data_IF_243693213486
#
_entry.id   IF_243693213486
#
_cell.length_a   1.000
_cell.length_b   1.000
_cell.length_c   1.000
_cell.angle_alpha   90.00
_cell.angle_beta   90.00
_cell.angle_gamma   90.00
#
_symmetry.space_group_name_H-M   'P 1'
#
loop_
_entity.id
_entity.type
_entity.pdbx_description
1 polymer ?
#
# COMPACT_ATOMS: atom_id res chain seq x y z
N UNK A 1 14.97 -24.13 -27.22
CA UNK A 1 16.33 -23.18 -26.32
C UNK A 1 15.52 -21.83 -26.80
N UNK A 2 15.30 -21.34 -25.13
CA UNK A 2 14.78 -20.13 -25.41
C UNK A 2 15.89 -18.87 -25.67
N UNK A 3 14.86 -17.84 -26.68
CA UNK A 3 16.23 -17.11 -26.82
C UNK A 3 16.96 -16.47 -25.54
N UNK A 4 18.27 -15.74 -25.84
CA UNK A 4 18.66 -14.93 -24.82
C UNK A 4 17.51 -13.56 -24.30
N UNK A 5 17.85 -13.66 -22.50
CA UNK A 5 16.93 -12.34 -22.53
C UNK A 5 17.48 -10.84 -22.68
N UNK A 6 16.88 -10.16 -23.35
CA UNK A 6 17.09 -8.72 -23.69
C UNK A 6 16.84 -7.54 -22.35
N UNK A 7 18.12 -7.49 -21.91
CA UNK A 7 17.84 -6.93 -20.30
C UNK A 7 17.26 -5.42 -20.28
N UNK A 8 18.05 -4.58 -21.84
CA UNK A 8 17.93 -3.73 -21.65
C UNK A 8 16.46 -3.49 -22.26
N UNK A 9 15.21 -4.10 -22.58
CA UNK A 9 14.07 -3.54 -22.98
C UNK A 9 12.99 -4.57 -22.40
N UNK A 10 13.59 -5.02 -20.93
CA UNK A 10 12.58 -5.88 -20.14
C UNK A 10 11.71 -4.88 -19.63
N UNK A 11 10.29 -5.16 -20.19
CA UNK A 11 9.18 -4.67 -19.16
C UNK A 11 9.03 -4.62 -17.53
N UNK A 12 8.34 -3.59 -16.93
CA UNK A 12 8.20 -3.62 -15.29
C UNK A 12 6.60 -4.29 -15.69
N UNK A 13 6.28 -4.91 -14.63
CA UNK A 13 5.15 -5.41 -13.94
C UNK A 13 3.83 -4.70 -14.74
N UNK A 14 2.98 -4.76 -14.88
CA UNK A 14 1.50 -3.77 -15.73
C UNK A 14 1.38 -3.30 -14.64
N UNK A 15 0.77 -4.55 -13.52
CA UNK A 15 0.09 -3.81 -12.44
C UNK A 15 0.92 -4.24 -10.75
N UNK A 16 0.57 -3.68 -9.53
CA UNK A 16 1.08 -4.38 -8.58
C UNK A 16 -0.47 -3.71 -7.22
N UNK A 17 0.23 -4.16 -6.49
CA UNK A 17 -0.13 -3.83 -5.47
C UNK A 17 0.89 -2.88 -4.21
N UNK A 18 1.26 -1.55 -3.86
CA UNK A 18 2.20 -1.43 -3.85
C UNK A 18 2.13 -0.68 -1.80
N UNK A 19 1.95 -1.01 -0.81
CA UNK A 19 2.25 0.25 0.85
C UNK A 19 3.88 0.54 0.52
N UNK A 20 3.28 1.73 1.11
CA UNK A 20 4.86 2.58 1.05
C UNK A 20 4.83 3.55 2.24
N UNK A 21 5.81 3.73 3.10
CA UNK A 21 5.79 4.54 4.16
C UNK A 21 6.86 5.64 4.02
N UNK A 22 6.79 6.82 3.76
CA UNK A 22 7.61 7.84 3.84
C UNK A 22 8.15 8.58 4.42
N UNK A 23 9.38 8.75 5.29
CA UNK A 23 10.00 8.86 6.32
C UNK A 23 10.68 10.41 5.92
N UNK A 24 10.31 11.49 6.28
CA UNK A 24 11.32 12.84 6.24
C UNK A 24 12.53 12.47 7.25
N UNK A 25 13.64 12.71 7.34
CA UNK A 25 14.92 12.36 8.29
C UNK A 25 15.96 14.51 7.92
N UNK A 26 15.89 14.78 9.28
CA UNK A 26 16.76 15.65 9.54
C UNK A 26 15.63 16.72 9.87
N UNK A 27 14.15 16.69 9.90
CA UNK A 27 13.65 17.88 10.57
C UNK A 27 13.59 18.26 11.89
N UNK A 28 13.16 20.13 11.97
CA UNK A 28 13.68 20.49 12.83
C UNK A 28 12.55 19.93 14.42
N UNK A 29 11.67 19.23 14.20
CA UNK A 29 10.95 18.29 14.96
C UNK A 29 11.08 16.89 14.84
N UNK A 30 10.80 16.23 16.01
CA UNK A 30 10.08 14.83 15.93
C UNK A 30 8.39 14.50 14.89
N UNK A 31 7.82 15.82 14.67
CA UNK A 31 6.61 15.37 14.30
C UNK A 31 6.52 15.65 12.63
N UNK A 32 6.15 14.83 11.79
CA UNK A 32 6.51 15.14 10.11
C UNK A 32 4.84 14.90 9.60
N UNK A 33 3.78 15.31 10.52
CA UNK A 33 2.29 15.08 10.16
C UNK A 33 2.01 16.08 9.03
N UNK A 34 2.76 17.48 8.76
CA UNK A 34 2.62 18.05 8.08
C UNK A 34 3.12 17.89 6.29
N UNK A 35 4.25 16.76 6.41
CA UNK A 35 4.56 15.88 5.43
C UNK A 35 3.53 14.97 4.85
N UNK A 36 3.38 13.91 5.98
CA UNK A 36 2.40 13.34 5.60
C UNK A 36 1.04 14.04 5.09
N UNK A 37 0.46 14.59 5.75
CA UNK A 37 -0.54 15.96 4.99
C UNK A 37 -0.53 16.28 3.40
N UNK A 38 1.13 16.61 3.45
CA UNK A 38 1.21 17.04 1.53
C UNK A 38 1.53 16.05 1.07
N UNK A 39 1.62 14.84 1.20
CA UNK A 39 1.79 13.60 0.31
C UNK A 39 0.33 13.13 0.11
N UNK A 40 -0.47 13.05 1.30
CA UNK A 40 -1.88 12.52 1.06
C UNK A 40 -2.65 13.81 -0.33
N UNK A 41 -2.49 14.64 -0.11
CA UNK A 41 -3.01 15.77 -1.03
C UNK A 41 -2.92 15.70 -2.30
N UNK A 42 -1.49 15.15 -2.86
CA UNK A 42 -0.85 14.53 -3.88
C UNK A 42 -1.29 13.31 -4.55
N UNK A 43 -1.67 12.15 -3.20
CA UNK A 43 -2.57 10.89 -3.52
C UNK A 43 -3.68 11.37 -4.04
N UNK A 44 -4.33 12.06 -3.57
CA UNK A 44 -5.94 12.52 -3.89
C UNK A 44 -6.26 13.39 -5.12
N UNK A 45 -4.77 14.16 -5.24
CA UNK A 45 -4.89 14.58 -6.60
C UNK A 45 -4.28 13.95 -7.86
N UNK A 46 -3.88 12.86 -7.39
CA UNK A 46 -3.08 12.01 -8.54
C UNK A 46 -4.42 10.94 -8.98
N UNK A 47 -5.46 10.84 -8.78
CA UNK A 47 -6.96 10.44 -9.16
C UNK A 47 -6.77 8.82 -9.23
N UNK A 48 -5.19 7.90 -8.50
CA UNK A 48 -5.22 6.89 -8.41
C UNK A 48 -6.12 6.19 -6.87
N UNK A 49 -6.76 4.89 -7.11
CA UNK A 49 -7.19 4.45 -5.81
C UNK A 49 -6.15 4.11 -4.92
N UNK A 50 -6.18 4.75 -3.61
CA UNK A 50 -5.01 4.46 -2.27
C UNK A 50 -6.21 4.51 -1.17
N UNK A 51 -5.09 3.30 -0.25
CA UNK A 51 -5.77 3.79 0.90
C UNK A 51 -4.89 4.42 2.25
N UNK A 52 -5.04 5.46 3.15
CA UNK A 52 -4.04 5.65 4.30
C UNK A 52 -4.50 4.97 5.65
N UNK A 53 -3.40 4.28 5.83
CA UNK A 53 -3.16 3.83 7.15
C UNK A 53 -2.48 4.08 7.95
N UNK A 54 -2.03 3.92 9.58
CA UNK A 54 -1.06 4.53 10.75
C UNK A 54 0.72 4.52 9.54
N UNK A 55 0.39 3.27 9.29
CA UNK A 55 2.14 2.68 8.97
C UNK A 55 2.30 3.34 7.39
N UNK A 56 1.28 3.72 6.81
CA UNK A 56 2.02 3.81 5.35
C UNK A 56 0.76 4.40 4.39
N UNK A 57 0.67 4.08 3.09
CA UNK A 57 -0.37 4.02 1.95
C UNK A 57 -0.26 3.39 0.80
N UNK A 58 -1.24 2.69 0.96
CA UNK A 58 -1.31 1.42 -0.59
C UNK A 58 -1.78 2.02 -1.40
N UNK A 59 -1.87 1.67 -2.72
CA UNK A 59 -1.57 2.17 -3.97
C UNK A 59 -1.22 1.11 -5.38
N UNK A 60 -1.53 1.29 -6.34
CA UNK A 60 -1.33 0.48 -7.23
C UNK A 60 -1.14 0.44 -8.58
N UNK A 61 -0.34 0.07 -9.62
CA UNK A 61 0.16 0.24 -10.72
C UNK A 61 1.42 0.26 -11.06
N UNK A 62 2.36 -0.53 -11.13
CA UNK A 62 3.85 -0.03 -11.32
C UNK A 62 4.59 1.05 -11.39
N UNK A 63 4.36 1.63 -12.64
CA UNK A 63 4.92 3.09 -12.66
C UNK A 63 4.10 3.93 -12.45
N UNK A 64 2.55 3.84 -11.86
CA UNK A 64 2.07 5.05 -11.18
C UNK A 64 2.36 5.03 -10.28
N UNK A 65 2.56 3.55 -9.44
CA UNK A 65 3.04 3.98 -7.91
C UNK A 65 4.46 4.62 -7.39
N UNK A 66 5.63 4.05 -8.85
CA UNK A 66 7.18 4.62 -8.76
C UNK A 66 6.85 5.81 -8.86
N UNK A 67 5.67 6.83 -9.76
CA UNK A 67 5.76 7.90 -10.17
C UNK A 67 5.60 8.86 -9.31
N UNK A 68 4.46 8.56 -8.36
CA UNK A 68 4.11 8.94 -7.33
C UNK A 68 4.82 9.37 -6.26
N UNK A 69 5.38 8.49 -5.94
CA UNK A 69 6.59 8.03 -4.78
C UNK A 69 7.72 8.94 -5.04
N UNK A 70 8.31 9.02 -6.33
CA UNK A 70 9.01 10.14 -6.75
C UNK A 70 8.34 11.75 -6.78
N UNK A 71 7.01 11.80 -7.23
CA UNK A 71 6.62 12.99 -7.07
C UNK A 71 6.34 13.81 -5.45
N UNK A 72 6.04 12.78 -4.46
CA UNK A 72 6.08 12.57 -2.93
C UNK A 72 7.16 13.30 -2.19
N UNK A 73 8.41 12.48 -2.86
CA UNK A 73 10.00 13.08 -2.44
C UNK A 73 10.08 14.57 -2.99
N UNK A 74 10.00 14.69 -4.07
CA UNK A 74 9.98 16.04 -4.48
C UNK A 74 9.23 17.06 -3.89
N UNK A 75 7.76 16.78 -3.67
CA UNK A 75 7.18 17.52 -2.46
C UNK A 75 7.80 17.86 -1.30
N UNK A 76 8.36 16.55 -0.76
CA UNK A 76 8.95 17.20 0.50
C UNK A 76 10.31 17.66 0.65
N UNK A 77 11.10 17.35 -0.34
CA UNK A 77 12.10 18.35 -0.64
C UNK A 77 11.90 19.57 -0.51
N UNK A 78 10.77 20.01 -1.47
CA UNK A 78 10.38 21.81 -1.75
C UNK A 78 9.27 22.06 -0.01
N UNK A 79 9.91 21.95 0.51
CA UNK A 79 9.11 22.14 1.90
C UNK A 79 10.67 22.27 2.93
N UNK A 80 11.70 22.13 2.59
CA UNK A 80 12.79 22.00 3.05
C UNK A 80 13.78 21.09 3.81
N UNK A 81 13.56 19.88 3.78
CA UNK A 81 13.69 18.29 3.82
C UNK A 81 14.63 17.97 3.23
N UNK A 82 16.20 18.27 3.74
CA UNK A 82 16.97 17.54 3.07
C UNK A 82 17.03 16.20 2.42
N UNK A 83 16.54 15.46 3.52
CA UNK A 83 16.28 13.79 3.28
C UNK A 83 15.66 13.10 3.56
N UNK A 84 14.81 12.26 2.81
CA UNK A 84 13.51 11.30 2.56
C UNK A 84 14.28 10.14 2.30
N UNK A 85 13.90 8.85 3.18
CA UNK A 85 13.44 7.77 3.27
C UNK A 85 12.50 7.19 2.56
N UNK A 86 12.04 5.72 2.41
CA UNK A 86 11.05 5.23 1.87
C UNK A 86 11.14 3.83 2.07
N UNK A 87 10.11 3.34 2.99
CA UNK A 87 9.66 1.48 2.80
C UNK A 87 9.00 1.91 2.05
N UNK A 88 9.21 0.34 1.39
CA UNK A 88 7.98 0.42 -0.10
C UNK A 88 8.12 -1.21 0.02
N UNK A 89 6.60 -2.03 0.19
CA UNK A 89 6.27 -3.29 -0.18
C UNK A 89 5.59 -3.09 -1.29
N UNK A 90 6.11 -4.01 -2.30
CA UNK A 90 4.88 -4.03 -3.71
C UNK A 90 5.16 -5.37 -3.90
N UNK A 91 3.75 -6.53 -4.08
CA UNK A 91 3.53 -7.54 -4.66
C UNK A 91 3.33 -7.31 -6.05
N UNK A 92 3.22 -8.46 -7.28
CA UNK A 92 3.09 -8.70 -8.42
C UNK A 92 2.32 -10.19 -8.59
N UNK A 93 1.08 -10.28 -9.14
CA UNK A 93 1.18 -11.58 -9.76
C UNK A 93 0.37 -11.68 -10.92
N UNK A 94 0.58 -12.87 -11.30
CA UNK A 94 0.13 -13.09 -13.45
C UNK A 94 -0.62 -13.89 -13.31
N UNK A 95 -1.66 -14.32 -12.17
CA UNK A 95 -2.44 -15.67 -12.39
C UNK A 95 -4.09 -14.77 -12.33
N UNK A 96 -3.97 -13.51 -11.60
CA UNK A 96 -5.15 -12.59 -11.90
C UNK A 96 -5.04 -11.17 -11.37
N UNK A 97 -5.72 -10.54 -11.71
CA UNK A 97 -5.92 -9.09 -11.83
C UNK A 97 -6.97 -9.23 -10.13
N UNK A 98 -6.28 -8.22 -9.09
CA UNK A 98 -6.73 -7.77 -7.80
C UNK A 98 -6.59 -6.56 -7.26
N UNK A 99 -7.50 -5.87 -6.64
CA UNK A 99 -7.30 -4.55 -5.86
C UNK A 99 -6.91 -4.69 -4.49
N UNK A 100 -6.37 -3.85 -4.11
CA UNK A 100 -6.26 -4.38 -2.30
C UNK A 100 -7.18 -4.42 -1.32
N UNK A 101 -8.37 -3.70 -1.74
CA UNK A 101 -9.48 -4.12 -0.77
C UNK A 101 -9.69 -5.89 -0.72
N UNK A 102 -10.37 -6.25 -2.10
CA UNK A 102 -10.64 -7.66 -2.52
C UNK A 102 -9.23 -8.48 -1.40
N UNK A 103 -8.16 -8.08 -0.87
CA UNK A 103 -7.50 -8.60 -0.05
C UNK A 103 -7.98 -8.76 1.08
N UNK A 104 -8.48 -7.63 2.20
CA UNK A 104 -9.38 -7.44 3.11
C UNK A 104 -10.47 -7.92 3.12
N UNK A 105 -11.05 -7.47 2.27
CA UNK A 105 -12.52 -8.38 2.17
C UNK A 105 -12.60 -9.90 2.72
N UNK A 106 -11.46 -10.43 1.81
CA UNK A 106 -11.51 -12.21 1.39
C UNK A 106 -11.00 -12.43 3.13
N UNK A 107 -10.16 -12.00 4.09
CA UNK A 107 -9.86 -11.91 5.64
C UNK A 107 -11.17 -12.04 5.87
N UNK A 108 -11.96 -10.75 6.15
CA UNK A 108 -13.04 -10.43 6.85
C UNK A 108 -13.80 -11.46 6.67
N UNK A 109 -14.00 -12.07 5.31
CA UNK A 109 -15.29 -12.67 4.90
C UNK A 109 -15.11 -14.36 5.69
N UNK A 110 -13.38 -14.83 5.67
CA UNK A 110 -12.93 -16.04 6.33
C UNK A 110 -13.10 -15.98 8.02
N UNK A 111 -12.88 -14.46 8.56
CA UNK A 111 -12.99 -14.56 9.92
C UNK A 111 -14.74 -14.34 10.42
N UNK A 112 -15.75 -13.82 9.56
CA UNK A 112 -16.87 -13.95 9.63
C UNK A 112 -17.23 -15.16 9.88
N UNK A 113 -16.99 -16.26 8.58
CA UNK A 113 -17.58 -17.63 8.75
C UNK A 113 -17.02 -18.40 9.91
N UNK A 114 -15.55 -17.82 10.73
CA UNK A 114 -15.23 -18.57 11.43
C UNK A 114 -15.65 -18.74 12.91
N UNK A 115 -16.22 -17.42 12.97
CA UNK A 115 -17.16 -17.09 14.11
C UNK A 115 -18.87 -17.61 13.74
N UNK A 116 -18.79 -17.79 12.91
CA UNK A 116 -20.40 -18.42 12.95
C UNK A 116 -19.99 -20.00 13.21
N UNK A 117 -19.01 -20.59 12.90
CA UNK A 117 -18.76 -22.25 13.34
C UNK A 117 -18.70 -22.09 14.71
N UNK A 118 -18.04 -21.24 15.48
CA UNK A 118 -17.42 -21.35 16.44
C UNK A 118 -19.14 -21.08 17.61
N UNK A 119 -20.06 -20.02 16.76
CA UNK A 119 -21.17 -20.04 17.87
C UNK A 119 -22.15 -21.13 17.47
N UNK A 120 -22.25 -22.05 16.46
CA UNK A 120 -23.41 -22.82 16.19
C UNK A 120 -22.43 -24.11 16.79
N UNK A 121 -21.83 -24.24 17.88
CA UNK A 121 -20.93 -25.42 18.56
C UNK A 121 -21.20 -24.80 19.87
N UNK A 122 -21.55 -23.93 20.20
CA UNK A 122 -21.62 -23.13 21.74
C UNK A 122 -23.06 -24.71 22.46
N UNK A 123 -22.58 -25.10 23.85
CA UNK A 123 -23.27 -25.83 24.33
C UNK A 123 -24.52 -25.02 24.69
N UNK A 124 -25.64 -25.86 24.86
CA UNK A 124 -26.91 -25.06 25.23
C UNK A 124 -26.85 -24.42 26.38
N UNK A 125 -27.43 -23.26 26.78
CA UNK A 125 -27.19 -22.77 28.35
C UNK A 125 -27.90 -23.64 29.12
N UNK A 126 -27.15 -24.24 30.47
CA UNK A 126 -27.96 -24.54 32.00
C UNK A 126 -28.98 -24.14 31.90
N UNK A 127 -30.09 -25.35 31.81
CA UNK A 127 -31.41 -25.01 32.32
C UNK A 127 -31.43 -24.79 34.05
N UNK A 128 -31.98 -23.37 34.05
CA UNK A 128 -31.97 -23.71 35.94
C UNK A 128 -33.22 -23.94 36.52
#
# INVERSE_FOLDING_TARGET
MTAPTDYASLPTPPACVADFCLIPIGTPTASVSKEVAAVQRLMKASGLSYSMHSAGTTVGSWDAVMRVIGQAHTLVHQNGVLRVQTDIRAGTRTDKAQHFTEKVSKVEAILAADSNNTNANAPPPAAH
#
